data_IF_202538986057
#
_entry.id   IF_202538986057
#
_cell.length_a   1.000
_cell.length_b   1.000
_cell.length_c   1.000
_cell.angle_alpha   90.00
_cell.angle_beta   90.00
_cell.angle_gamma   90.00
#
_symmetry.space_group_name_H-M   'P 1'
#
loop_
_entity.id
_entity.type
_entity.pdbx_description
1 polymer ?
#
# COMPACT_ATOMS: atom_id res chain seq x y z
N UNK A 1 -33.15 -8.38 30.83
CA UNK A 1 -33.74 -8.99 29.57
C UNK A 1 -34.03 -7.56 28.63
N UNK A 2 -32.97 -6.82 27.79
CA UNK A 2 -33.14 -5.94 27.40
C UNK A 2 -33.50 -5.97 25.36
N UNK A 3 -34.59 -6.15 24.94
CA UNK A 3 -35.15 -5.86 23.89
C UNK A 3 -34.01 -5.23 22.67
N UNK A 4 -33.25 -6.29 21.82
CA UNK A 4 -33.15 -5.91 20.80
C UNK A 4 -34.16 -4.99 19.54
N UNK A 5 -33.64 -3.71 19.39
CA UNK A 5 -34.31 -3.25 17.97
C UNK A 5 -34.45 -3.97 16.97
N UNK A 6 -35.64 -4.58 16.80
CA UNK A 6 -35.84 -4.89 14.95
C UNK A 6 -35.58 -4.07 14.54
N UNK A 7 -35.19 -4.03 12.96
CA UNK A 7 -35.35 -3.31 11.77
C UNK A 7 -34.36 -2.59 11.15
N UNK A 8 -32.97 -2.12 11.68
CA UNK A 8 -32.54 -1.28 10.57
C UNK A 8 -31.39 -2.37 9.63
N UNK A 9 -31.64 -1.61 8.34
CA UNK A 9 -31.08 -2.59 7.30
C UNK A 9 -29.21 -2.75 7.39
N UNK A 10 -29.24 -3.53 7.23
CA UNK A 10 -27.55 -3.78 6.95
C UNK A 10 -26.40 -2.64 6.40
N UNK A 11 -27.09 -2.35 5.80
CA UNK A 11 -26.37 -0.73 5.09
C UNK A 11 -26.03 0.44 5.98
N UNK A 12 -26.57 0.42 7.50
CA UNK A 12 -26.28 1.79 7.72
C UNK A 12 -25.44 1.67 8.67
N UNK A 13 -24.66 1.10 8.76
CA UNK A 13 -22.91 0.89 9.41
C UNK A 13 -21.69 0.88 8.07
N UNK A 14 -22.02 0.83 7.03
CA UNK A 14 -20.89 0.64 5.83
C UNK A 14 -20.72 1.99 5.19
N UNK A 15 -19.07 2.24 5.52
CA UNK A 15 -18.57 3.44 5.24
C UNK A 15 -18.70 3.48 4.20
N UNK A 16 -18.92 4.96 3.49
CA UNK A 16 -19.67 4.51 1.94
C UNK A 16 -17.63 4.31 1.04
N UNK A 17 -17.91 4.20 0.18
CA UNK A 17 -16.60 3.72 -1.01
C UNK A 17 -15.78 5.49 -0.68
N UNK A 18 -14.12 5.25 -0.63
CA UNK A 18 -13.72 6.71 -0.53
C UNK A 18 -12.64 6.68 -1.83
N UNK A 19 -12.24 5.49 -2.06
CA UNK A 19 -11.36 5.39 -3.20
C UNK A 19 -11.86 4.71 -4.40
N UNK A 20 -12.88 5.10 -5.15
CA UNK A 20 -13.15 4.58 -6.60
C UNK A 20 -12.86 3.08 -6.49
N UNK A 21 -13.63 2.13 -5.17
CA UNK A 21 -13.48 0.78 -5.15
C UNK A 21 -15.18 0.80 -5.78
N UNK A 22 -15.04 -0.06 -6.95
CA UNK A 22 -16.15 -0.36 -8.10
C UNK A 22 -16.72 -1.57 -7.05
N UNK A 23 -15.83 -2.52 -6.73
CA UNK A 23 -17.05 -3.53 -5.30
C UNK A 23 -16.44 -3.50 -4.14
N UNK A 24 -16.68 -2.26 -3.32
CA UNK A 24 -16.86 -1.88 -2.33
C UNK A 24 -17.38 -3.38 -0.97
N UNK A 25 -18.52 -3.71 -1.28
CA UNK A 25 -19.08 -4.27 0.00
C UNK A 25 -20.34 -5.51 -1.45
N UNK A 26 -19.38 -6.57 -2.16
CA UNK A 26 -20.26 -7.05 -2.99
C UNK A 26 -21.11 -7.86 -2.19
N UNK A 27 -21.98 -8.48 -3.18
CA UNK A 27 -22.84 -9.55 -2.36
C UNK A 27 -22.36 -10.73 -2.77
N UNK A 28 -22.53 -12.13 -1.70
CA UNK A 28 -21.78 -13.27 -1.91
C UNK A 28 -22.22 -13.59 -3.53
N UNK A 29 -21.52 -14.38 -3.86
CA UNK A 29 -21.97 -15.60 -5.14
C UNK A 29 -22.74 -16.13 -4.67
N UNK A 30 -23.53 -16.38 -6.17
CA UNK A 30 -25.04 -17.39 -5.95
C UNK A 30 -24.86 -18.82 -5.43
N UNK A 31 -25.62 -19.34 -4.80
CA UNK A 31 -25.87 -20.25 -3.72
C UNK A 31 -24.79 -20.10 -2.74
N UNK A 32 -24.01 -19.17 -2.14
CA UNK A 32 -22.60 -19.70 -1.19
C UNK A 32 -23.49 -18.49 0.07
N UNK A 33 -22.93 -19.30 1.47
CA UNK A 33 -23.60 -18.66 2.42
C UNK A 33 -22.58 -18.52 2.95
N UNK A 34 -22.62 -17.46 4.33
CA UNK A 34 -21.42 -17.24 5.25
C UNK A 34 -21.10 -18.61 5.55
N UNK A 35 -21.78 -19.28 6.02
CA UNK A 35 -20.89 -20.84 6.42
C UNK A 35 -20.30 -21.59 5.98
N UNK A 36 -20.72 -21.62 4.38
CA UNK A 36 -19.96 -22.31 2.88
C UNK A 36 -18.81 -21.42 2.63
N UNK A 37 -18.57 -20.21 2.98
CA UNK A 37 -17.67 -19.05 2.45
C UNK A 37 -16.72 -19.58 3.71
N UNK A 38 -16.89 -19.52 4.78
CA UNK A 38 -15.93 -19.54 6.35
C UNK A 38 -15.25 -21.33 6.01
N UNK A 39 -16.17 -22.10 5.29
CA UNK A 39 -15.43 -23.51 5.36
C UNK A 39 -14.64 -23.43 4.35
N UNK A 40 -14.78 -22.51 3.26
CA UNK A 40 -13.30 -22.42 2.23
C UNK A 40 -12.80 -21.85 2.57
N UNK A 41 -12.84 -21.11 3.58
CA UNK A 41 -11.22 -19.62 4.46
C UNK A 41 -10.46 -20.87 5.14
N UNK A 42 -11.69 -21.90 5.59
CA UNK A 42 -10.53 -22.37 6.95
C UNK A 42 -9.89 -23.68 5.69
N UNK A 43 -10.35 -24.09 4.68
CA UNK A 43 -9.39 -25.13 4.11
C UNK A 43 -8.51 -24.27 3.06
N UNK A 44 -8.30 -23.27 2.83
CA UNK A 44 -7.54 -22.41 2.47
C UNK A 44 -6.15 -22.18 3.50
N UNK A 45 -6.60 -22.48 4.70
CA UNK A 45 -5.15 -22.43 5.83
C UNK A 45 -4.35 -23.89 5.26
N UNK A 46 -5.08 -24.69 5.12
CA UNK A 46 -4.26 -26.17 4.76
C UNK A 46 -3.70 -25.83 3.03
N UNK A 47 -4.16 -25.18 1.94
CA UNK A 47 -3.90 -25.40 0.50
C UNK A 47 -2.53 -24.13 0.46
N UNK A 48 -2.17 -23.09 1.54
CA UNK A 48 -1.25 -21.98 1.60
C UNK A 48 -0.16 -23.14 1.98
N UNK A 49 -0.31 -24.16 3.03
CA UNK A 49 1.44 -24.97 3.00
C UNK A 49 1.53 -26.22 1.65
N UNK A 50 0.87 -25.98 1.36
CA UNK A 50 0.93 -27.38 0.05
C UNK A 50 1.58 -26.70 -1.25
N UNK A 51 2.68 -27.23 -1.84
CA UNK A 51 3.82 -26.71 -2.87
C UNK A 51 3.11 -26.48 -4.14
N UNK A 52 2.02 -27.39 -4.55
CA UNK A 52 1.39 -27.40 -5.46
C UNK A 52 -0.02 -26.36 -5.36
N UNK A 53 -0.69 -26.08 -4.12
CA UNK A 53 -1.31 -25.09 -3.76
C UNK A 53 -1.74 -24.15 -4.32
N UNK A 54 -0.87 -23.11 -5.28
CA UNK A 54 -1.31 -21.93 -5.64
C UNK A 54 -2.90 -21.80 -6.37
N UNK A 55 -2.96 -22.76 -7.46
CA UNK A 55 -4.06 -22.38 -8.00
C UNK A 55 -5.84 -22.88 -7.04
N UNK A 56 -5.53 -23.34 -6.27
CA UNK A 56 -6.58 -23.33 -5.31
C UNK A 56 -6.80 -22.54 -4.46
N UNK A 57 -5.48 -22.21 -3.68
CA UNK A 57 -5.25 -20.35 -3.08
C UNK A 57 -6.15 -19.51 -3.72
N UNK A 58 -5.84 -19.35 -5.13
CA UNK A 58 -6.10 -18.46 -6.09
C UNK A 58 -7.87 -18.86 -6.16
N UNK A 59 -8.26 -19.50 -6.72
CA UNK A 59 -9.45 -20.09 -6.80
C UNK A 59 -10.27 -19.50 -5.43
N UNK A 60 -9.80 -20.10 -4.63
CA UNK A 60 -10.27 -20.07 -3.16
C UNK A 60 -10.25 -18.40 -2.58
N UNK A 61 -9.31 -17.61 -2.78
CA UNK A 61 -9.41 -16.21 -2.50
C UNK A 61 -10.30 -15.76 -3.09
N UNK A 62 -10.57 -16.01 -4.71
CA UNK A 62 -11.56 -15.46 -5.72
C UNK A 62 -12.66 -15.39 -5.42
N UNK A 63 -13.04 -16.61 -5.01
CA UNK A 63 -14.41 -17.10 -4.52
C UNK A 63 -14.96 -16.67 -3.17
N UNK A 64 -13.94 -16.32 -2.15
CA UNK A 64 -14.25 -15.49 -0.62
C UNK A 64 -13.83 -14.14 -0.58
N UNK A 65 -13.59 -13.59 -1.58
CA UNK A 65 -13.36 -11.73 -2.30
C UNK A 65 -14.74 -11.22 -1.34
N UNK A 66 -15.92 -11.61 -1.55
CA UNK A 66 -17.15 -11.13 -0.49
C UNK A 66 -17.15 -10.72 0.79
N UNK A 67 -17.20 -12.11 0.95
CA UNK A 67 -16.67 -12.44 3.05
C UNK A 67 -15.64 -11.92 3.13
N UNK A 68 -14.56 -11.85 2.68
CA UNK A 68 -13.01 -10.30 3.12
C UNK A 68 -13.15 -9.62 3.42
N UNK A 69 -14.47 -8.80 2.32
CA UNK A 69 -14.95 -7.36 1.91
C UNK A 69 -16.05 -6.90 3.35
N UNK A 70 -16.54 -7.80 3.74
CA UNK A 70 -17.50 -8.34 4.71
C UNK A 70 -16.53 -7.82 6.21
N UNK A 71 -15.90 -8.92 6.07
CA UNK A 71 -15.02 -8.80 7.65
C UNK A 71 -14.88 -7.81 7.95
N UNK A 72 -13.61 -6.82 6.57
CA UNK A 72 -13.36 -5.78 6.29
C UNK A 72 -13.49 -4.51 6.70
N UNK A 73 -15.33 -4.33 6.11
CA UNK A 73 -16.08 -3.17 5.95
C UNK A 73 -16.74 -3.02 7.71
N UNK A 74 -17.53 -4.34 7.96
CA UNK A 74 -18.70 -4.84 8.88
C UNK A 74 -17.56 -4.53 10.37
N UNK A 75 -16.51 -5.50 10.28
CA UNK A 75 -16.23 -6.33 11.44
C UNK A 75 -14.44 -5.67 11.90
N UNK A 76 -13.79 -4.83 10.93
CA UNK A 76 -12.98 -4.31 10.66
C UNK A 76 -11.70 -4.19 11.63
N UNK A 77 -11.87 -5.44 11.80
CA UNK A 77 -10.75 -5.83 12.69
C UNK A 77 -9.42 -5.84 12.59
N UNK A 78 -8.60 -6.24 13.87
CA UNK A 78 -6.96 -5.66 13.76
C UNK A 78 -6.28 -6.19 12.57
N UNK A 79 -5.47 -6.06 12.05
CA UNK A 79 -4.64 -6.13 11.39
C UNK A 79 -3.54 -7.42 11.74
N UNK A 80 -3.40 -7.83 12.22
CA UNK A 80 -2.72 -8.77 12.95
C UNK A 80 -3.71 -10.54 12.99
N UNK A 81 -5.01 -10.07 13.50
CA UNK A 81 -6.48 -10.86 13.74
C UNK A 81 -6.55 -11.12 12.06
N UNK A 82 -6.97 -10.32 11.14
CA UNK A 82 -6.99 -10.22 10.10
C UNK A 82 -6.08 -11.32 9.15
N UNK A 83 -4.67 -10.81 9.17
CA UNK A 83 -3.80 -11.44 8.68
C UNK A 83 -3.91 -13.26 9.15
N UNK A 84 -4.26 -13.10 10.52
CA UNK A 84 -4.44 -14.59 10.83
C UNK A 84 -5.96 -15.66 10.59
N UNK A 85 -6.23 -14.93 9.93
CA UNK A 85 -7.88 -15.38 8.86
C UNK A 85 -7.05 -15.55 7.39
N UNK A 86 -6.67 -14.77 7.08
CA UNK A 86 -6.55 -14.68 5.75
C UNK A 86 -5.15 -14.48 5.38
N UNK A 87 -4.29 -15.59 6.06
CA UNK A 87 -2.60 -15.26 5.32
C UNK A 87 -1.95 -14.95 3.98
N UNK A 88 -2.60 -15.67 2.93
CA UNK A 88 -2.92 -15.56 1.66
C UNK A 88 -3.32 -14.03 1.01
N UNK A 89 -3.77 -13.56 1.53
CA UNK A 89 -3.93 -11.72 1.43
C UNK A 89 -2.40 -11.16 0.94
N UNK A 90 -1.75 -11.49 2.07
CA UNK A 90 -0.56 -10.84 2.51
C UNK A 90 0.70 -11.32 1.67
N UNK A 91 0.27 -12.16 0.38
CA UNK A 91 1.32 -12.94 -0.69
C UNK A 91 1.24 -11.58 -1.64
N UNK A 92 2.24 -11.26 -2.29
CA UNK A 92 2.22 -10.71 -3.23
C UNK A 92 1.66 -10.75 -4.51
N UNK A 93 1.20 -11.68 -4.59
CA UNK A 93 0.25 -12.13 -5.63
C UNK A 93 -1.37 -11.91 -5.53
N UNK A 94 -1.31 -12.14 -4.35
CA UNK A 94 -2.73 -12.06 -4.01
C UNK A 94 -3.00 -10.77 -3.34
N UNK A 95 -2.32 -9.47 -2.82
CA UNK A 95 -2.25 -8.27 -2.84
C UNK A 95 -2.66 -7.59 -4.09
N UNK A 96 -2.18 -8.01 -5.48
CA UNK A 96 -2.54 -7.65 -6.67
C UNK A 96 -4.00 -7.84 -7.19
N UNK A 97 -4.63 -8.83 -6.89
CA UNK A 97 -5.50 -9.79 -7.10
C UNK A 97 -6.94 -9.47 -6.49
N UNK A 98 -6.56 -8.54 -4.83
CA UNK A 98 -7.42 -7.88 -4.16
C UNK A 98 -7.83 -6.81 -4.80
N UNK A 99 -6.93 -5.94 -5.19
CA UNK A 99 -6.81 -4.61 -5.65
C UNK A 99 -7.70 -4.87 -7.16
N UNK A 100 -6.99 -5.67 -7.88
CA UNK A 100 -7.57 -5.87 -9.13
C UNK A 100 -9.15 -5.89 -9.14
N UNK A 101 -9.73 -6.64 -8.12
CA UNK A 101 -10.79 -7.23 -7.77
C UNK A 101 -11.81 -5.70 -7.10
N UNK A 102 -11.19 -5.29 -6.14
CA UNK A 102 -11.99 -4.11 -5.67
C UNK A 102 -11.59 -2.73 -6.73
N UNK A 103 -10.83 -2.57 -7.44
CA UNK A 103 -10.95 -1.22 -8.80
C UNK A 103 -11.00 -1.60 -9.94
N UNK A 104 -10.70 -2.97 -10.44
CA UNK A 104 -10.66 -3.12 -11.96
C UNK A 104 -9.45 -3.06 -12.51
N UNK A 105 -8.65 -2.26 -11.42
CA UNK A 105 -6.87 -1.69 -12.41
C UNK A 105 -5.44 -3.08 -11.98
N UNK A 106 -4.95 -3.29 -12.79
CA UNK A 106 -4.11 -3.97 -12.16
C UNK A 106 -3.05 -2.87 -11.57
N UNK A 107 -2.38 -3.80 -9.52
CA UNK A 107 -1.90 -2.35 -9.02
C UNK A 107 -0.19 -2.24 -9.42
N UNK A 108 0.59 -3.37 -9.71
CA UNK A 108 1.73 -3.29 -9.71
C UNK A 108 2.23 -2.19 -10.77
N UNK A 109 1.92 -3.27 -12.22
CA UNK A 109 2.08 -2.85 -13.73
C UNK A 109 1.71 -1.13 -13.69
N UNK A 110 0.35 -0.81 -13.21
CA UNK A 110 -0.16 0.45 -13.53
C UNK A 110 0.63 1.33 -12.72
N UNK A 111 0.56 1.24 -11.35
CA UNK A 111 1.18 2.08 -11.13
C UNK A 111 2.80 2.37 -11.70
N UNK A 112 3.98 1.10 -11.40
CA UNK A 112 5.12 1.06 -12.44
C UNK A 112 5.08 2.14 -13.63
N UNK A 113 4.64 1.48 -14.48
CA UNK A 113 4.48 2.16 -15.81
C UNK A 113 4.02 3.97 -15.68
N UNK A 114 2.95 4.45 -15.07
CA UNK A 114 2.78 5.71 -14.68
C UNK A 114 3.58 6.53 -13.92
N UNK A 115 4.42 5.93 -13.23
CA UNK A 115 5.20 6.37 -12.36
C UNK A 115 6.50 6.36 -13.96
N UNK A 116 6.72 5.63 -13.89
CA UNK A 116 7.97 5.84 -15.23
C UNK A 116 7.80 6.81 -16.33
N UNK A 117 6.47 6.86 -16.39
CA UNK A 117 5.93 8.25 -17.50
C UNK A 117 5.95 9.64 -16.88
N UNK A 118 5.75 9.69 -15.36
CA UNK A 118 5.91 10.93 -14.81
C UNK A 118 7.36 11.25 -14.40
N UNK A 119 8.16 10.28 -14.25
CA UNK A 119 9.15 10.56 -13.31
C UNK A 119 10.35 11.32 -14.11
N UNK A 120 10.20 11.50 -15.03
CA UNK A 120 11.29 12.63 -16.14
C UNK A 120 10.64 14.37 -15.83
N UNK A 121 9.43 14.50 -15.83
CA UNK A 121 8.83 15.42 -15.21
C UNK A 121 8.72 16.32 -14.09
N UNK A 122 8.69 15.09 -13.29
CA UNK A 122 8.64 15.02 -11.69
C UNK A 122 10.35 15.58 -11.27
N UNK A 123 11.14 14.80 -12.08
CA UNK A 123 12.42 15.26 -11.63
C UNK A 123 12.85 17.12 -12.21
N UNK A 124 12.52 16.94 -13.52
CA UNK A 124 12.33 18.54 -13.68
C UNK A 124 11.69 19.55 -12.92
N UNK A 125 10.68 19.06 -12.28
CA UNK A 125 10.08 19.90 -11.61
C UNK A 125 10.83 20.20 -9.91
N UNK A 126 11.38 18.90 -9.49
CA UNK A 126 12.34 19.28 -8.41
C UNK A 126 13.47 20.40 -8.59
N UNK A 127 13.89 19.85 -9.64
CA UNK A 127 15.07 21.01 -9.93
C UNK A 127 14.90 22.60 -10.12
N UNK A 128 13.46 22.85 -10.64
CA UNK A 128 13.08 24.21 -10.51
C UNK A 128 12.52 24.59 -8.91
N UNK A 129 12.60 23.75 -8.31
CA UNK A 129 12.03 24.11 -7.03
C UNK A 129 13.10 25.01 -6.39
N UNK A 130 13.12 26.16 -5.89
CA UNK A 130 13.79 27.31 -5.12
C UNK A 130 13.23 26.76 -3.36
N UNK A 131 13.91 27.61 -2.53
CA UNK A 131 14.03 27.65 -0.96
C UNK A 131 14.53 26.30 -0.34
N UNK A 132 14.24 26.47 0.67
CA UNK A 132 14.12 25.37 1.76
C UNK A 132 13.71 23.85 1.20
N UNK A 133 12.71 24.15 0.81
CA UNK A 133 12.22 22.29 -0.05
C UNK A 133 13.22 22.34 -1.53
N UNK A 134 13.66 23.09 -1.81
CA UNK A 134 14.30 22.83 -3.46
C UNK A 134 15.87 22.26 -2.87
N UNK A 135 16.49 22.73 -1.77
CA UNK A 135 17.82 22.50 -1.09
C UNK A 135 17.46 21.16 -0.59
N UNK A 136 16.84 20.28 -0.18
CA UNK A 136 15.75 19.29 0.21
C UNK A 136 16.10 18.35 -1.02
N UNK A 137 15.00 18.92 -2.15
CA UNK A 137 15.09 18.37 -3.18
C UNK A 137 16.66 17.81 -3.57
N UNK A 138 17.05 18.71 -3.82
CA UNK A 138 18.88 18.30 -4.79
C UNK A 138 19.76 17.51 -3.75
N UNK A 139 19.52 17.91 -2.72
CA UNK A 139 20.34 16.79 -1.96
C UNK A 139 20.06 15.34 -2.09
N UNK A 140 18.35 15.38 -1.77
CA UNK A 140 18.50 13.35 -2.07
C UNK A 140 18.17 13.25 -3.89
N UNK A 141 18.44 14.06 -4.81
CA UNK A 141 18.55 13.66 -6.27
C UNK A 141 20.15 13.88 -6.25
N UNK A 142 20.74 14.07 -5.52
CA UNK A 142 22.36 14.02 -6.09
C UNK A 142 22.90 12.93 -5.02
N UNK A 143 22.14 12.31 -3.90
CA UNK A 143 22.41 11.53 -2.76
C UNK A 143 21.77 9.57 -4.00
N UNK A 144 21.02 9.79 -4.39
CA UNK A 144 20.52 9.19 -6.05
C UNK A 144 20.95 8.98 -6.40
N UNK A 145 22.11 9.87 -7.27
CA UNK A 145 23.13 9.77 -8.76
C UNK A 145 24.35 8.91 -8.19
N UNK A 146 24.47 9.38 -6.86
CA UNK A 146 26.06 8.76 -6.05
C UNK A 146 25.47 6.82 -5.43
N UNK A 147 24.96 6.95 -5.22
CA UNK A 147 24.65 6.04 -4.71
C UNK A 147 23.99 4.68 -5.72
N UNK A 148 23.70 4.98 -6.34
CA UNK A 148 23.08 4.20 -7.99
C UNK A 148 23.62 4.67 -8.89
N UNK A 149 24.20 3.68 -9.81
CA UNK A 149 24.75 3.74 -11.07
C UNK A 149 23.77 4.11 -12.05
N UNK A 150 23.83 4.94 -13.19
CA UNK A 150 23.02 5.25 -13.88
C UNK A 150 21.86 4.80 -14.51
N UNK A 151 21.83 3.69 -14.41
CA UNK A 151 21.14 2.76 -14.48
C UNK A 151 20.00 1.64 -13.91
N UNK A 152 20.25 2.34 -12.65
CA UNK A 152 19.40 1.38 -11.55
C UNK A 152 17.86 2.10 -11.49
N UNK A 153 16.96 1.50 -12.23
CA UNK A 153 15.88 1.93 -12.37
C UNK A 153 14.63 1.81 -11.03
N UNK A 154 15.15 1.04 -10.11
CA UNK A 154 14.33 0.59 -9.26
C UNK A 154 14.60 1.71 -8.24
N UNK A 155 16.27 2.57 -8.16
CA UNK A 155 16.18 3.19 -6.80
C UNK A 155 16.28 4.70 -7.93
N UNK A 156 16.23 4.76 -8.98
CA UNK A 156 15.67 6.54 -9.51
C UNK A 156 13.84 6.75 -9.32
N UNK A 157 13.48 5.60 -9.25
CA UNK A 157 11.73 5.39 -8.82
C UNK A 157 11.58 5.21 -7.12
N UNK A 158 12.78 4.96 -6.72
CA UNK A 158 12.71 5.01 -4.84
C UNK A 158 12.88 6.87 -4.96
N UNK A 159 14.37 7.32 -5.21
CA UNK A 159 13.89 8.64 -4.84
C UNK A 159 12.93 9.84 -5.37
N UNK A 160 12.62 9.42 -6.83
CA UNK A 160 11.49 10.35 -7.02
C UNK A 160 10.67 9.95 -5.96
N UNK A 161 9.73 9.25 -5.67
CA UNK A 161 8.62 9.07 -4.87
C UNK A 161 9.17 9.79 -3.17
N UNK A 162 10.67 9.47 -2.61
CA UNK A 162 10.79 10.13 -1.72
C UNK A 162 10.89 11.64 -2.02
N UNK A 163 11.31 12.02 -2.79
CA UNK A 163 11.15 13.99 -3.39
C UNK A 163 10.06 14.37 -3.71
N UNK A 164 8.69 12.92 -3.89
CA UNK A 164 7.71 13.41 -4.10
C UNK A 164 7.00 14.09 -2.54
N UNK A 165 7.30 13.14 -1.57
CA UNK A 165 6.86 13.76 -0.25
C UNK A 165 7.45 15.01 0.18
N UNK A 166 8.39 15.33 0.10
CA UNK A 166 9.44 16.27 0.35
C UNK A 166 8.44 17.12 -0.73
N UNK A 167 8.68 17.48 -1.78
CA UNK A 167 8.14 18.49 -2.43
C UNK A 167 6.31 18.91 -2.31
N UNK A 168 5.42 17.68 -2.12
CA UNK A 168 4.78 17.90 -1.09
C UNK A 168 4.56 18.45 0.70
N UNK A 169 5.58 19.15 1.63
CA UNK A 169 5.97 19.26 2.61
C UNK A 169 5.69 17.99 3.24
N UNK A 170 5.90 16.84 2.90
CA UNK A 170 5.48 15.94 3.98
C UNK A 170 7.16 14.93 4.10
N UNK A 171 7.61 14.45 5.63
CA UNK A 171 8.55 13.86 5.55
C UNK A 171 8.62 12.30 5.05
N UNK A 172 9.67 12.51 4.17
CA UNK A 172 9.75 10.80 3.45
C UNK A 172 10.31 9.76 4.53
N UNK A 173 10.73 9.67 5.83
CA UNK A 173 10.81 9.02 7.00
C UNK A 173 9.45 8.49 7.14
N UNK A 174 8.13 9.34 7.12
CA UNK A 174 7.38 8.31 7.26
C UNK A 174 6.16 7.17 6.72
N UNK A 175 6.83 7.54 5.33
CA UNK A 175 6.95 6.13 4.61
C UNK A 175 7.80 5.56 3.99
N UNK A 176 9.48 5.18 4.36
CA UNK A 176 10.14 4.45 4.85
C UNK A 176 11.03 4.97 5.39
N UNK A 177 11.52 4.08 6.58
CA UNK A 177 12.51 3.90 7.48
C UNK A 177 13.49 3.06 7.35
N UNK A 178 14.59 3.58 7.26
CA UNK A 178 16.09 3.02 6.81
C UNK A 178 16.68 2.27 8.31
N UNK A 179 16.59 1.24 8.82
CA UNK A 179 17.16 0.44 9.62
C UNK A 179 18.79 0.02 9.88
N UNK A 180 19.58 0.76 10.13
CA UNK A 180 21.43 -0.06 9.91
C UNK A 180 21.61 -0.73 11.48
N UNK A 181 22.25 -2.03 11.51
CA UNK A 181 23.06 -2.65 12.05
C UNK A 181 22.09 -3.91 12.32
N UNK A 182 22.40 -4.58 14.21
CA UNK A 182 21.76 -6.02 14.30
C UNK A 182 20.66 -5.57 15.40
N UNK A 183 20.36 -4.42 16.02
CA UNK A 183 19.39 -3.79 17.25
C UNK A 183 18.16 -4.34 16.77
N UNK A 184 17.64 -5.50 17.08
CA UNK A 184 16.36 -5.91 17.08
C UNK A 184 15.57 -5.07 17.79
N UNK A 185 16.31 -4.65 19.15
CA UNK A 185 15.09 -4.07 19.90
C UNK A 185 14.61 -2.98 19.57
N UNK A 186 15.51 -1.81 18.90
CA UNK A 186 15.22 -0.88 18.49
C UNK A 186 14.19 -1.09 17.31
N UNK A 187 14.27 -1.91 16.28
CA UNK A 187 13.29 -2.16 15.46
C UNK A 187 12.13 -3.22 15.88
N UNK A 188 11.90 -3.77 16.63
CA UNK A 188 10.76 -3.98 17.32
C UNK A 188 10.10 -2.91 18.35
N UNK A 189 10.99 -1.89 18.71
CA UNK A 189 10.15 -0.83 19.70
C UNK A 189 9.33 0.15 17.93
N UNK A 190 9.96 0.47 17.32
CA UNK A 190 9.81 1.21 15.66
C UNK A 190 8.81 0.80 15.11
N UNK A 191 8.80 -1.09 15.07
CA UNK A 191 7.24 -1.40 14.14
C UNK A 191 6.06 -1.58 15.57
N UNK A 192 6.73 -1.76 16.19
CA UNK A 192 5.04 -1.16 17.44
C UNK A 192 4.52 0.15 17.09
N UNK A 193 5.35 1.51 17.60
CA UNK A 193 4.65 2.35 16.84
C UNK A 193 4.42 3.02 15.79
N UNK A 194 4.69 1.79 14.35
CA UNK A 194 4.19 2.22 13.02
C UNK A 194 3.45 1.93 13.26
N UNK A 195 1.88 2.93 13.20
CA UNK A 195 0.74 2.54 12.26
C UNK A 195 0.80 1.78 10.27
N UNK A 196 1.66 3.06 9.76
CA UNK A 196 1.35 2.59 7.94
C UNK A 196 3.10 2.94 7.97
N UNK A 197 3.74 1.85 7.43
CA UNK A 197 5.18 2.00 6.91
C UNK A 197 6.13 1.46 6.24
N UNK A 198 7.31 1.55 5.56
CA UNK A 198 8.14 0.84 4.66
C UNK A 198 9.31 0.36 5.96
N UNK A 199 9.91 -0.32 6.01
CA UNK A 199 11.23 -0.26 6.68
C UNK A 199 11.98 -0.51 5.29
N UNK A 200 13.47 0.05 5.38
CA UNK A 200 14.55 -1.16 4.54
C UNK A 200 15.91 -1.50 6.11
N UNK A 201 16.29 -2.29 6.01
CA UNK A 201 17.07 -2.99 6.55
C UNK A 201 18.45 -3.23 6.06
N UNK A 202 19.80 -2.93 6.47
CA UNK A 202 21.03 -2.83 6.20
C UNK A 202 22.24 -3.39 7.20
N UNK A 203 22.93 -4.39 7.18
CA UNK A 203 23.92 -4.61 7.92
C UNK A 203 24.79 -3.64 8.29
N UNK A 204 25.24 -3.14 7.02
CA UNK A 204 26.09 -2.40 7.26
C UNK A 204 25.66 -0.97 6.51
N UNK A 205 26.39 0.43 6.94
CA UNK A 205 25.94 1.35 6.25
C UNK A 205 26.22 2.38 4.96
N UNK A 206 27.32 1.10 4.78
CA UNK A 206 28.42 1.50 3.51
C UNK A 206 27.81 0.80 2.37
N UNK A 207 26.28 -0.44 2.79
CA UNK A 207 25.48 -0.93 1.46
C UNK A 207 25.03 -0.36 1.04
N UNK A 208 24.69 -0.05 -0.85
CA UNK A 208 23.86 0.71 -1.46
C UNK A 208 22.66 -0.08 -1.78
N UNK A 209 22.35 -1.78 -1.10
CA UNK A 209 21.25 -2.44 -1.35
C UNK A 209 20.77 -2.60 0.21
N UNK A 210 19.29 -2.65 0.47
CA UNK A 210 19.56 -3.09 1.85
C UNK A 210 19.51 -4.76 1.27
N UNK A 211 19.13 -5.00 3.28
CA UNK A 211 19.05 -6.59 2.79
C UNK A 211 17.41 -7.01 3.18
N UNK A 212 16.65 -6.61 3.65
CA UNK A 212 15.87 -6.49 3.74
C UNK A 212 14.73 -5.33 3.21
N UNK A 213 13.66 -5.72 2.86
CA UNK A 213 12.44 -4.49 2.71
C UNK A 213 11.18 -4.79 3.16
N UNK A 214 9.98 -4.42 3.57
CA UNK A 214 9.01 -4.89 4.09
C UNK A 214 7.92 -4.14 4.65
N UNK A 215 6.85 -4.01 4.93
CA UNK A 215 6.21 -3.27 5.32
C UNK A 215 5.48 -3.32 6.46
N UNK A 216 4.65 -2.66 7.35
CA UNK A 216 4.67 -2.50 8.76
C UNK A 216 2.95 -1.83 8.44
N UNK A 217 2.04 -2.43 9.23
CA UNK A 217 0.87 -2.30 9.20
C UNK A 217 0.13 -2.07 10.73
N UNK A 218 -0.06 -1.54 11.68
CA UNK A 218 -0.62 -1.31 12.90
C UNK A 218 0.03 -2.10 13.99
N UNK A 219 1.55 -1.78 13.49
CA UNK A 219 2.70 -2.24 14.53
C UNK A 219 3.12 -3.95 14.47
N UNK A 220 2.72 -4.13 13.02
CA UNK A 220 3.01 -5.37 12.78
C UNK A 220 3.61 -5.50 11.18
N UNK A 221 5.01 -6.26 11.66
CA UNK A 221 5.70 -6.92 9.59
C UNK A 221 4.49 -7.88 9.15
N UNK A 222 3.95 -6.97 8.01
CA UNK A 222 2.73 -7.22 7.22
C UNK A 222 3.61 -8.73 6.31
N UNK A 223 4.62 -8.14 5.60
CA UNK A 223 5.07 -8.52 4.64
C UNK A 223 6.82 -8.24 4.56
N UNK A 224 7.71 -8.92 4.21
CA UNK A 224 9.30 -9.14 4.48
C UNK A 224 9.91 -9.41 2.99
N UNK A 225 11.19 -9.35 2.71
CA UNK A 225 11.69 -9.91 1.94
C UNK A 225 11.53 -9.38 0.76
N UNK A 226 11.28 -8.29 0.01
CA UNK A 226 10.28 -8.09 -1.11
C UNK A 226 12.06 -6.94 -2.04
N UNK A 227 11.38 -7.16 -2.84
CA UNK A 227 12.63 -7.16 -3.97
C UNK A 227 12.74 -5.81 -4.10
N UNK A 228 12.33 -4.40 -3.96
CA UNK A 228 12.46 -2.99 -4.29
C UNK A 228 11.54 -1.89 -3.30
N UNK A 229 12.17 -0.99 -3.21
CA UNK A 229 11.09 -0.03 -2.16
C UNK A 229 9.76 0.58 -3.30
N UNK A 230 9.86 0.64 -4.64
CA UNK A 230 8.93 1.17 -5.38
C UNK A 230 7.64 -0.01 -5.62
N UNK A 231 8.52 -1.03 -5.61
CA UNK A 231 7.30 -2.54 -5.06
C UNK A 231 6.55 -2.38 -3.96
N UNK A 232 7.48 -2.14 -3.06
CA UNK A 232 7.16 -2.16 -1.60
C UNK A 232 5.66 -0.81 -1.15
N UNK A 233 5.97 0.38 -1.71
CA UNK A 233 4.89 0.96 -1.70
C UNK A 233 3.82 0.65 -2.57
N UNK A 234 4.02 0.64 -3.69
CA UNK A 234 2.32 -0.22 -4.78
C UNK A 234 1.92 -0.64 -3.71
N UNK A 235 2.77 -2.58 -3.37
CA UNK A 235 1.66 -3.23 -2.44
C UNK A 235 1.35 -2.46 -0.62
N UNK A 236 2.23 -1.66 -0.30
CA UNK A 236 1.33 -0.80 0.99
C UNK A 236 0.46 -0.19 0.45
N UNK A 237 -0.13 0.80 -1.00
CA UNK A 237 -1.39 1.54 -1.80
C UNK A 237 -2.25 0.38 -1.34
N UNK A 238 -1.62 -1.46 -2.33
CA UNK A 238 -2.69 -2.11 -2.40
C UNK A 238 -3.64 -2.61 -1.19
N UNK A 239 -2.98 -2.97 -0.13
CA UNK A 239 -2.94 -3.45 1.35
C UNK A 239 -4.16 -1.94 1.86
N UNK A 240 -3.92 -0.68 2.06
CA UNK A 240 -4.36 0.23 2.13
C UNK A 240 -5.90 0.58 1.73
N UNK A 241 -6.15 -0.04 0.53
CA UNK A 241 -7.52 -0.25 -0.15
C UNK A 241 -7.72 -1.87 0.58
N UNK A 242 -7.10 -3.34 0.01
CA UNK A 242 -7.69 -4.30 0.59
C UNK A 242 -8.06 -4.19 2.26
N UNK A 243 -7.73 -4.07 2.94
CA UNK A 243 -7.96 -3.65 4.44
C UNK A 243 -9.15 -2.40 4.70
N UNK A 244 -9.35 -1.60 3.93
CA UNK A 244 -9.94 -0.18 3.62
C UNK A 244 -9.40 0.62 4.91
N UNK A 245 -7.92 0.90 4.77
CA UNK A 245 -7.23 1.62 6.42
C UNK A 245 -7.74 3.09 5.75
N UNK A 246 -7.27 3.95 6.10
CA UNK A 246 -7.32 5.34 6.01
C UNK A 246 -5.87 5.44 5.92
N UNK A 247 -5.75 7.01 4.52
CA UNK A 247 -4.26 7.29 4.80
C UNK A 247 -3.64 7.97 5.92
N UNK A 248 -2.06 8.03 5.87
CA UNK A 248 -1.32 8.01 7.46
C UNK A 248 -1.85 10.08 7.10
N UNK A 249 -2.20 10.69 8.32
CA UNK A 249 -1.77 12.11 7.96
C UNK A 249 -1.25 12.96 7.96
N UNK A 250 0.17 12.50 7.72
CA UNK A 250 1.56 12.64 7.60
C UNK A 250 1.66 12.21 6.20
N UNK A 251 1.29 11.70 5.76
CA UNK A 251 1.42 11.72 4.37
C UNK A 251 -0.10 11.09 3.40
N UNK A 252 -0.81 11.97 3.60
CA UNK A 252 -1.88 12.59 3.22
C UNK A 252 -2.33 12.75 1.50
N UNK A 253 -1.65 13.90 1.33
CA UNK A 253 -0.74 14.20 0.35
C UNK A 253 -0.28 13.26 -0.69
N UNK A 254 1.07 12.85 -0.54
CA UNK A 254 1.32 11.43 -1.06
C UNK A 254 1.12 10.51 -1.82
N UNK A 255 -0.53 10.05 -0.72
CA UNK A 255 -1.28 8.87 -1.07
C UNK A 255 -2.29 10.01 -1.91
N UNK A 256 -2.80 11.00 -1.79
CA UNK A 256 -3.75 11.45 -2.89
C UNK A 256 -2.64 11.49 -4.58
N UNK A 257 -1.93 12.07 -4.71
CA UNK A 257 -1.38 12.00 -5.57
C UNK A 257 -1.09 10.64 -6.06
N UNK A 258 -0.92 9.54 -5.68
CA UNK A 258 -0.88 8.25 -6.03
C UNK A 258 -2.01 7.93 -6.27
N UNK A 259 -3.17 7.95 -6.04
CA UNK A 259 -4.26 7.57 -6.01
C UNK A 259 -4.63 8.21 -7.28
N UNK A 260 -4.96 9.43 -7.43
CA UNK A 260 -5.61 10.40 -8.43
C UNK A 260 -4.41 10.39 -9.69
N UNK A 261 -3.59 10.64 -9.88
CA UNK A 261 -2.12 11.08 -10.58
C UNK A 261 -1.49 10.18 -11.15
N UNK A 262 -1.13 9.23 -10.20
CA UNK A 262 -0.01 7.73 -10.97
C UNK A 262 -1.12 6.74 -10.85
N UNK A 263 -2.20 6.75 -10.30
CA UNK A 263 -3.12 5.50 -10.52
C UNK A 263 -4.11 5.94 -11.52
N UNK A 264 -4.56 6.81 -11.46
CA UNK A 264 -5.62 7.65 -11.69
C UNK A 264 -7.26 6.96 -11.64
N UNK A 265 -7.01 6.47 -10.46
CA UNK A 265 -8.64 6.21 -9.54
C UNK A 265 -10.16 6.67 -9.65
N UNK A 266 -9.42 7.95 -9.20
CA UNK A 266 -10.82 9.10 -8.59
C UNK A 266 -10.30 10.54 -10.05
N UNK A 267 -11.43 11.05 -10.26
CA UNK A 267 -11.76 11.91 -11.04
C UNK A 267 -11.85 13.27 -10.18
N UNK A 268 -12.41 12.75 -9.10
CA UNK A 268 -12.62 13.83 -7.98
C UNK A 268 -12.07 14.93 -7.82
N UNK A 269 -12.00 15.80 -7.03
CA UNK A 269 -11.33 17.22 -6.89
C UNK A 269 -10.42 17.07 -6.32
N UNK A 270 -8.84 17.22 -6.56
CA UNK A 270 -7.55 17.20 -5.63
C UNK A 270 -7.54 18.25 -4.83
N UNK A 271 -6.86 17.99 -3.63
CA UNK A 271 -6.59 19.53 -2.76
C UNK A 271 -5.91 20.26 -3.60
N UNK A 272 -5.72 21.75 -2.79
CA UNK A 272 -5.02 22.31 -3.65
C UNK A 272 -3.51 22.02 -3.55
N UNK A 273 -3.07 21.58 -2.95
CA UNK A 273 -1.55 21.04 -2.94
C UNK A 273 -1.38 20.14 -3.76
N UNK A 274 -2.44 19.10 -3.87
CA UNK A 274 -1.89 17.94 -5.36
C UNK A 274 -2.47 18.85 -6.61
N UNK A 275 -3.12 19.89 -6.47
CA UNK A 275 -3.75 20.06 -7.78
C UNK A 275 -2.35 21.13 -8.16
N UNK A 276 -1.70 22.03 -7.18
CA UNK A 276 -0.41 22.87 -7.45
C UNK A 276 0.77 21.84 -8.06
N UNK A 277 0.84 20.68 -7.58
CA UNK A 277 1.53 20.14 -8.25
C UNK A 277 1.16 19.30 -9.39
N UNK A 278 0.48 18.84 -9.51
CA UNK A 278 -0.44 18.94 -11.39
C UNK A 278 -0.36 20.16 -12.36
N UNK A 279 -0.61 21.34 -12.11
CA UNK A 279 -0.20 22.36 -13.02
C UNK A 279 0.78 22.56 -12.95
N UNK A 280 1.83 22.89 -12.15
CA UNK A 280 3.33 22.80 -12.48
C UNK A 280 4.02 21.52 -13.50
N UNK A 281 3.38 20.15 -13.35
CA UNK A 281 3.85 18.98 -14.29
C UNK A 281 3.23 18.82 -15.70
N UNK A 282 1.97 20.40 -16.33
CA UNK A 282 1.71 20.23 -17.23
C UNK A 282 1.86 21.47 -17.36
N UNK A 283 2.78 22.92 -16.99
CA UNK A 283 3.18 23.92 -17.65
C UNK A 283 4.68 23.52 -18.14
#
# INVERSE_FOLDING_TARGET
>A
MTSKPQGRSPAFKIKRPKRSEVNYCPQFPVGETEATLEKLRVELLTDIKLRNGKEMVKAKMEKTFSYRRYEVIRDAPMVQDFKGRWPALFDVFEINSEFKRLTTLPLQSRFLSKLDLLSRKLQALYEKRGGQIGKKLKQLMEEMKTESGEDDLDSVREGVLRALCVYLNEDPENLIKDHVGHDNTVFEDYAEETTVGIFTSRRHEAQSKPDDIGIILEGQVVIQELDNVPLAISLLFGLLYALNMDYPPQLRYFFEVVQKVIMELDGGVLSRKAQALINRLYE
#
